data_IF_070219515296
#
_entry.id   IF_070219515296
#
_cell.length_a   1.000
_cell.length_b   1.000
_cell.length_c   1.000
_cell.angle_alpha   90.00
_cell.angle_beta   90.00
_cell.angle_gamma   90.00
#
_symmetry.space_group_name_H-M   'P 1'
#
loop_
_entity.id
_entity.type
_entity.pdbx_description
1 polymer ?
#
# COMPACT_ATOMS: atom_id res chain seq x y z
N UNK A 1 -10.95 -4.39 -10.75
CA UNK A 1 -10.09 -5.55 -9.98
C UNK A 1 -11.25 -6.87 -9.79
N UNK A 2 -11.16 -8.10 -10.16
CA UNK A 2 -11.95 -8.70 -9.92
C UNK A 2 -11.56 -10.00 -8.61
N UNK A 3 -12.27 -9.75 -7.69
CA UNK A 3 -11.94 -10.45 -6.55
C UNK A 3 -11.45 -12.10 -6.75
N UNK A 4 -11.88 -12.53 -7.58
CA UNK A 4 -11.99 -14.05 -7.90
C UNK A 4 -10.51 -14.37 -8.67
N UNK A 5 -9.84 -13.39 -9.00
CA UNK A 5 -8.30 -13.23 -9.31
C UNK A 5 -7.32 -13.22 -8.15
N UNK A 6 -8.00 -12.49 -6.81
CA UNK A 6 -7.20 -12.67 -5.79
C UNK A 6 -6.35 -13.94 -5.15
N UNK A 7 -5.33 -14.02 -4.80
CA UNK A 7 -4.82 -15.79 -4.19
C UNK A 7 -3.97 -15.13 -3.42
N UNK A 8 -3.65 -16.28 -2.81
CA UNK A 8 -2.20 -16.18 -1.70
C UNK A 8 -1.36 -17.22 -2.23
N UNK A 9 -0.03 -16.79 -2.22
CA UNK A 9 1.17 -17.86 -2.31
C UNK A 9 2.09 -18.08 -0.71
N UNK A 10 1.90 -18.95 -0.12
CA UNK A 10 2.78 -19.17 0.30
C UNK A 10 4.34 -19.06 0.55
N UNK A 11 4.91 -18.21 1.50
CA UNK A 11 6.27 -18.20 1.03
C UNK A 11 6.72 -17.93 2.73
N UNK A 12 7.03 -19.63 3.04
CA UNK A 12 7.65 -19.88 4.11
C UNK A 12 6.64 -19.44 5.28
N UNK A 13 6.88 -18.45 6.59
CA UNK A 13 5.87 -18.59 7.29
C UNK A 13 5.08 -17.55 7.05
N UNK A 14 5.01 -16.70 5.81
CA UNK A 14 4.23 -15.77 4.99
C UNK A 14 3.62 -15.69 4.24
N UNK A 15 2.67 -15.23 3.56
CA UNK A 15 1.81 -15.34 2.23
C UNK A 15 2.27 -13.99 1.59
N UNK A 16 2.13 -14.55 0.01
CA UNK A 16 2.36 -13.03 -0.49
C UNK A 16 0.78 -12.88 -1.29
N UNK A 17 0.32 -11.72 -1.64
CA UNK A 17 -0.78 -11.38 -2.70
C UNK A 17 -0.35 -11.42 -4.04
N UNK A 18 -1.23 -12.81 -4.55
CA UNK A 18 -1.20 -12.61 -5.86
C UNK A 18 -2.73 -11.94 -6.91
N UNK A 19 -2.21 -11.36 -7.89
CA UNK A 19 -3.57 -11.06 -8.83
C UNK A 19 -3.34 -11.39 -10.05
N UNK A 20 -4.39 -11.96 -10.59
CA UNK A 20 -4.19 -13.05 -11.92
C UNK A 20 -2.46 -13.47 -11.87
N UNK A 21 -2.49 -14.34 -11.07
CA UNK A 21 -0.94 -14.98 -10.65
C UNK A 21 0.33 -14.37 -10.57
N UNK A 22 0.45 -13.37 -10.53
CA UNK A 22 1.46 -12.41 -10.68
C UNK A 22 1.34 -11.52 -9.26
N UNK A 23 2.38 -10.74 -8.90
CA UNK A 23 2.25 -9.89 -7.18
C UNK A 23 1.85 -9.07 -7.83
N UNK A 24 0.62 -8.57 -6.87
CA UNK A 24 -0.34 -7.51 -6.85
C UNK A 24 0.46 -6.39 -7.26
N UNK A 25 -0.09 -5.31 -8.05
CA UNK A 25 0.45 -4.35 -8.34
C UNK A 25 -0.64 -3.10 -8.23
N UNK A 26 -0.56 -1.92 -7.93
CA UNK A 26 -2.29 -0.69 -7.26
C UNK A 26 -1.59 0.16 -7.57
N UNK A 27 -1.62 0.91 -8.74
CA UNK A 27 -0.79 2.52 -9.20
C UNK A 27 -1.34 3.25 -8.83
N UNK A 28 -1.41 4.45 -7.96
CA UNK A 28 -2.10 5.73 -7.40
C UNK A 28 -1.32 6.82 -8.05
N UNK A 29 -1.97 7.79 -8.31
CA UNK A 29 -0.85 8.95 -9.08
C UNK A 29 -1.82 10.32 -8.25
N UNK A 30 -0.66 11.16 -8.14
CA UNK A 30 -0.92 12.71 -7.50
C UNK A 30 -1.50 12.11 -5.94
N UNK A 31 -0.90 11.28 -5.26
CA UNK A 31 -0.55 10.79 -3.66
C UNK A 31 0.04 11.96 -2.97
N UNK A 32 0.10 12.54 -2.24
CA UNK A 32 0.49 13.67 -0.97
C UNK A 32 1.22 13.10 0.20
N UNK A 33 2.29 13.51 0.36
CA UNK A 33 2.90 13.33 1.64
C UNK A 33 2.49 14.03 2.36
N UNK A 34 2.14 13.45 3.36
CA UNK A 34 1.45 14.04 4.38
C UNK A 34 2.83 13.50 6.01
N UNK A 35 3.51 12.46 5.61
CA UNK A 35 4.57 12.84 6.61
C UNK A 35 5.97 11.86 6.17
N UNK A 36 7.16 12.81 5.74
CA UNK A 36 8.05 12.02 5.17
C UNK A 36 8.19 10.61 5.59
N UNK A 37 8.97 10.19 4.84
CA UNK A 37 9.62 8.81 5.36
C UNK A 37 10.35 9.06 6.60
N UNK A 38 10.18 8.08 7.54
CA UNK A 38 10.62 7.50 9.28
C UNK A 38 10.79 5.99 8.94
N UNK A 39 11.89 5.92 9.24
CA UNK A 39 11.91 4.10 9.78
C UNK A 39 11.40 3.12 8.73
N UNK A 40 11.94 3.60 7.30
CA UNK A 40 11.34 2.79 6.16
C UNK A 40 9.69 3.25 5.95
N UNK A 41 9.07 3.84 6.71
CA UNK A 41 7.59 3.98 6.52
C UNK A 41 7.13 5.66 6.18
N UNK A 42 6.19 5.78 5.02
CA UNK A 42 5.59 7.25 4.81
C UNK A 42 4.25 6.99 4.79
N UNK A 43 4.19 8.24 5.02
CA UNK A 43 2.18 7.94 5.38
C UNK A 43 1.94 9.07 3.93
N UNK A 44 1.14 9.05 3.44
CA UNK A 44 0.17 9.51 2.37
C UNK A 44 -1.01 9.50 2.38
N UNK A 45 -1.14 11.09 1.76
CA UNK A 45 -3.20 11.50 1.81
C UNK A 45 -2.97 10.75 0.15
N UNK A 46 -4.13 9.66 0.01
CA UNK A 46 -4.91 9.54 -0.80
C UNK A 46 -6.21 10.15 -1.49
N UNK A 47 -6.35 10.64 -0.70
CA UNK A 47 -8.20 11.04 -0.88
C UNK A 47 -8.21 11.85 -1.95
N UNK A 48 -7.51 12.23 -3.05
CA UNK A 48 -7.53 13.31 -3.94
C UNK A 48 -6.79 12.75 -5.09
N UNK A 49 -6.26 11.48 -4.90
CA UNK A 49 -5.33 10.69 -6.02
C UNK A 49 -6.19 9.89 -6.88
N UNK A 50 -5.57 9.54 -8.23
CA UNK A 50 -5.83 9.35 -9.30
C UNK A 50 -5.54 8.30 -8.81
N UNK A 51 -6.50 6.80 -8.45
CA UNK A 51 -6.49 5.50 -8.17
C UNK A 51 -7.92 5.08 -7.40
N UNK A 52 -8.24 3.50 -7.84
CA UNK A 52 -8.98 2.50 -7.51
C UNK A 52 -9.24 2.60 -5.93
N UNK A 53 -9.51 3.23 -5.05
CA UNK A 53 -9.72 3.08 -4.25
C UNK A 53 -10.10 1.91 -3.68
N UNK A 54 -11.25 1.35 -4.24
CA UNK A 54 -11.88 0.08 -4.00
C UNK A 54 -11.12 -0.97 -4.03
N UNK A 55 -10.21 -1.08 -5.01
CA UNK A 55 -9.10 -2.20 -4.89
C UNK A 55 -8.31 -2.41 -3.67
N UNK A 56 -8.32 -1.30 -2.92
CA UNK A 56 -7.90 -1.26 -1.84
C UNK A 56 -8.17 -2.05 -0.43
N UNK A 57 -9.55 -1.19 -0.80
CA UNK A 57 -11.16 -2.30 0.34
C UNK A 57 -10.82 -3.92 -0.20
N UNK A 58 -10.83 -4.05 -1.77
CA UNK A 58 -10.84 -5.10 -1.77
C UNK A 58 -9.47 -6.22 -0.95
N UNK A 59 -8.46 -5.70 -1.26
CA UNK A 59 -7.16 -6.42 -0.81
C UNK A 59 -7.46 -6.48 1.44
N UNK A 60 -7.92 -5.49 1.29
CA UNK A 60 -8.35 -5.69 3.09
C UNK A 60 -9.40 -6.70 3.44
N UNK A 61 -10.56 -6.98 2.64
CA UNK A 61 -11.42 -7.55 3.07
C UNK A 61 -10.70 -8.94 2.78
N UNK A 62 -9.93 -9.10 1.88
CA UNK A 62 -9.56 -10.72 1.40
C UNK A 62 -8.64 -11.02 2.23
N UNK A 63 -7.90 -10.28 3.25
CA UNK A 63 -6.62 -10.55 4.60
C UNK A 63 -7.47 -10.43 5.47
N UNK A 64 -8.39 -9.98 5.66
CA UNK A 64 -9.42 -9.77 6.60
C UNK A 64 -10.19 -11.32 6.85
N UNK A 65 -10.89 -11.66 5.64
CA UNK A 65 -11.82 -12.96 5.47
C UNK A 65 -11.11 -14.26 5.69
N UNK A 66 -9.42 -13.95 4.98
CA UNK A 66 -8.88 -14.95 5.80
C UNK A 66 -7.82 -15.34 6.41
N UNK A 67 -9.01 -14.87 7.63
CA UNK A 67 -8.21 -14.73 9.32
C UNK A 67 -6.85 -14.41 9.73
N UNK A 68 -6.53 -13.65 8.69
CA UNK A 68 -5.10 -12.82 9.04
C UNK A 68 -5.04 -11.43 8.92
N UNK A 69 -5.67 -11.07 10.16
CA UNK A 69 -6.20 -9.94 10.85
C UNK A 69 -6.01 -8.82 11.49
N UNK A 70 -5.06 -9.62 12.16
CA UNK A 70 -4.57 -8.35 13.14
C UNK A 70 -4.04 -6.87 12.84
N UNK A 71 -3.49 -6.94 12.40
CA UNK A 71 -3.03 -5.70 11.79
C UNK A 71 -3.52 -5.04 10.55
N UNK A 72 -4.29 -4.23 9.85
CA UNK A 72 -4.24 -3.70 8.52
C UNK A 72 -4.19 -2.09 8.18
N UNK A 73 -3.53 -1.76 7.63
CA UNK A 73 -3.14 -0.14 7.81
C UNK A 73 -4.27 0.57 6.62
N UNK A 74 -5.55 -0.22 6.18
CA UNK A 74 -6.69 -0.08 5.80
C UNK A 74 -7.89 -0.10 6.64
N UNK A 75 -7.76 -0.70 7.58
CA UNK A 75 -8.50 -0.43 8.21
C UNK A 75 -9.69 0.75 8.86
N UNK A 76 -8.85 1.65 9.45
CA UNK A 76 -9.42 2.81 9.85
C UNK A 76 -10.03 3.79 8.45
N UNK A 77 -9.39 3.64 7.35
CA UNK A 77 -9.89 4.01 5.95
C UNK A 77 -11.29 3.11 5.71
N UNK A 78 -11.33 2.12 5.70
CA UNK A 78 -12.11 1.65 5.32
C UNK A 78 -13.36 1.53 6.03
N UNK A 79 -13.18 1.75 7.38
CA UNK A 79 -14.41 1.78 8.33
C UNK A 79 -14.96 3.20 8.49
N UNK A 80 -13.63 4.29 7.68
CA UNK A 80 -14.54 6.03 8.18
C UNK A 80 -14.58 6.63 6.56
N UNK A 81 -14.08 5.67 6.07
CA UNK A 81 -14.00 6.53 4.20
C UNK A 81 -13.11 7.45 4.55
N UNK A 82 -12.32 7.45 4.89
CA UNK A 82 -10.98 8.61 5.23
C UNK A 82 -9.62 8.03 4.62
N UNK A 83 -9.08 8.63 3.87
CA UNK A 83 -7.95 8.20 2.88
C UNK A 83 -6.63 8.99 2.83
N UNK A 84 -6.91 10.25 4.29
CA UNK A 84 -6.05 11.10 4.11
C UNK A 84 -4.64 11.02 4.93
N UNK A 85 -4.66 9.73 5.14
CA UNK A 85 -3.05 9.09 5.94
C UNK A 85 -3.08 7.61 6.20
N UNK A 86 -2.65 7.35 5.14
CA UNK A 86 -2.17 6.19 4.69
C UNK A 86 -0.72 5.33 5.15
N UNK A 87 -0.45 4.72 6.42
CA UNK A 87 0.84 4.62 6.49
C UNK A 87 1.60 3.34 5.23
N UNK A 88 2.30 3.48 5.05
CA UNK A 88 2.89 2.50 4.00
C UNK A 88 4.43 2.02 4.16
N UNK A 89 4.60 1.25 3.77
CA UNK A 89 6.15 0.60 4.23
C UNK A 89 6.59 0.74 2.49
N UNK A 90 7.73 1.12 2.90
CA UNK A 90 8.58 1.69 1.54
C UNK A 90 9.90 0.32 1.50
N UNK A 91 9.83 -0.67 0.35
CA UNK A 91 11.12 -1.54 0.05
C UNK A 91 12.43 -0.33 -0.20
N UNK A 92 13.26 -1.40 0.25
CA UNK A 92 14.72 -0.65 0.36
C UNK A 92 15.37 0.14 -0.86
N UNK A 93 14.50 -0.97 -2.11
CA UNK A 93 15.09 -0.46 -3.72
C UNK A 93 14.57 0.87 -4.62
N UNK A 94 13.83 0.92 -3.43
CA UNK A 94 12.25 1.91 -4.06
C UNK A 94 12.60 3.48 -3.34
N UNK A 95 13.46 3.33 -2.21
CA UNK A 95 13.66 4.71 -1.47
C UNK A 95 14.75 5.00 -1.33
N UNK A 96 15.94 4.74 -1.04
CA UNK A 96 16.89 5.44 -1.23
C UNK A 96 17.30 6.57 -2.05
N UNK A 97 16.90 6.51 -3.05
CA UNK A 97 16.41 8.06 -3.94
C UNK A 97 15.96 9.18 -3.33
N UNK A 98 14.84 8.94 -2.55
CA UNK A 98 14.30 9.76 -2.11
C UNK A 98 13.95 10.09 -1.17
N UNK A 99 15.12 9.82 -0.09
CA UNK A 99 14.97 9.66 1.19
C UNK A 99 14.98 11.03 1.74
N UNK A 100 15.70 11.85 0.72
CA UNK A 100 16.48 13.15 1.14
C UNK A 100 15.50 14.86 0.26
N UNK A 101 14.80 13.68 -0.35
CA UNK A 101 14.02 14.91 -1.08
C UNK A 101 12.78 14.68 -1.00
N UNK A 102 11.84 14.21 -0.52
CA UNK A 102 10.23 13.74 -0.26
C UNK A 102 10.00 14.78 1.29
N UNK A 103 9.13 15.98 1.01
CA UNK A 103 8.79 16.62 1.73
C UNK A 103 7.09 16.70 1.94
N UNK A 104 6.64 16.80 3.26
CA UNK A 104 4.94 17.27 3.39
C UNK A 104 4.57 17.66 2.52
N UNK A 105 3.87 17.17 1.62
CA UNK A 105 2.90 17.78 0.77
C UNK A 105 3.49 17.82 -0.34
N UNK A 106 4.57 17.34 -0.55
CA UNK A 106 5.20 16.95 -2.31
C UNK A 106 3.96 15.89 -2.74
N UNK A 107 3.95 16.20 -4.28
CA UNK A 107 3.32 14.95 -4.65
C UNK A 107 3.79 13.71 -5.37
N UNK A 108 3.15 12.62 -5.39
CA UNK A 108 4.22 11.59 -5.27
C UNK A 108 3.30 10.49 -6.20
N UNK A 109 3.78 9.99 -7.37
CA UNK A 109 2.80 8.70 -7.96
C UNK A 109 3.40 7.64 -7.48
N UNK A 110 3.11 6.54 -6.70
CA UNK A 110 3.13 5.18 -6.35
C UNK A 110 2.86 3.54 -6.92
N UNK A 111 3.45 3.03 -6.90
CA UNK A 111 3.03 1.41 -7.04
C UNK A 111 2.49 0.65 -5.65
N UNK A 112 1.54 0.62 -5.12
CA UNK A 112 1.37 -0.53 -3.94
C UNK A 112 1.50 -2.06 -4.54
N UNK A 113 1.69 -2.83 -3.61
CA UNK A 113 2.15 -3.82 -3.25
C UNK A 113 1.73 -4.44 -1.63
N UNK A 114 1.36 -5.60 -1.68
CA UNK A 114 1.07 -6.77 -0.42
C UNK A 114 2.09 -7.68 -0.73
N UNK A 115 3.35 -7.32 -0.50
CA UNK A 115 4.52 -8.73 -0.83
C UNK A 115 4.88 -9.68 0.56
N UNK A 116 4.11 -9.32 1.67
CA UNK A 116 3.93 -10.54 2.81
C UNK A 116 3.06 -10.04 3.60
N UNK A 117 2.08 -10.69 4.24
CA UNK A 117 0.70 -11.15 4.86
C UNK A 117 1.08 -12.30 5.55
N UNK A 118 0.52 -12.27 7.06
CA UNK A 118 0.76 -13.33 8.02
C UNK A 118 -0.41 -13.30 9.38
N UNK A 119 -0.60 -14.14 10.08
CA UNK A 119 -0.97 -14.29 11.78
C UNK A 119 -1.09 -12.74 12.19
N UNK A 120 -0.26 -11.71 12.21
CA UNK A 120 0.04 -10.46 12.06
C UNK A 120 -0.54 -9.38 11.05
N UNK A 121 -1.21 -9.51 10.52
CA UNK A 121 -2.04 -8.96 9.14
C UNK A 121 -1.14 -8.53 8.00
N UNK A 122 -1.07 -7.27 7.65
CA UNK A 122 -0.09 -6.61 6.52
C UNK A 122 0.06 -5.35 6.45
N UNK A 123 1.17 -5.27 5.91
CA UNK A 123 1.87 -3.81 5.51
C UNK A 123 1.51 -3.98 3.88
N UNK A 124 0.87 -2.60 3.90
CA UNK A 124 0.93 -1.76 2.26
C UNK A 124 2.39 -1.33 2.22
N UNK A 125 2.36 -1.93 1.22
CA UNK A 125 4.14 -1.68 0.44
C UNK A 125 4.20 -1.04 -0.56
N UNK A 126 5.32 0.15 -1.13
CA UNK A 126 5.40 0.88 -2.03
C UNK A 126 6.66 0.31 -2.39
N UNK A 127 5.95 -0.43 -3.95
CA UNK A 127 6.95 -0.91 -5.23
C UNK A 127 7.68 0.17 -5.36
N UNK A 128 7.14 1.29 -6.05
CA UNK A 128 7.78 2.28 -6.85
C UNK A 128 6.93 3.40 -6.47
N UNK A 129 7.96 4.39 -6.31
CA UNK A 129 7.65 6.12 -5.89
C UNK A 129 8.46 6.97 -6.79
N UNK A 130 7.28 7.85 -7.27
CA UNK A 130 8.26 8.59 -8.15
C UNK A 130 7.75 10.22 -7.57
N UNK A 131 8.62 10.88 -7.27
CA UNK A 131 8.19 12.37 -7.14
C UNK A 131 7.55 13.45 -8.28
N UNK A 132 6.61 13.56 -7.80
CA UNK A 132 6.03 15.05 -9.02
C UNK A 132 7.12 15.73 -9.20
N UNK A 133 7.26 16.24 -10.52
CA UNK A 133 8.53 17.81 -10.40
C UNK A 133 7.13 18.58 -11.09
N UNK A 134 6.54 19.90 -10.39
CA UNK A 134 6.11 20.46 -10.70
C UNK A 134 6.82 21.66 -11.12
#
# INVERSE_FOLDING_TARGET
>A
MDASLLKSKKRGKYFQLMYDEKPIEIPFKNCLVVRPVYDKYIRLDISLADGIKGNLLLIHNYIKNSGKSDFSPLKYAAENNSWSDIVCKISNASWEPYEQYLNSGDPVDVVFTVSAFGNFGFFLTIKHITKKIT
#
